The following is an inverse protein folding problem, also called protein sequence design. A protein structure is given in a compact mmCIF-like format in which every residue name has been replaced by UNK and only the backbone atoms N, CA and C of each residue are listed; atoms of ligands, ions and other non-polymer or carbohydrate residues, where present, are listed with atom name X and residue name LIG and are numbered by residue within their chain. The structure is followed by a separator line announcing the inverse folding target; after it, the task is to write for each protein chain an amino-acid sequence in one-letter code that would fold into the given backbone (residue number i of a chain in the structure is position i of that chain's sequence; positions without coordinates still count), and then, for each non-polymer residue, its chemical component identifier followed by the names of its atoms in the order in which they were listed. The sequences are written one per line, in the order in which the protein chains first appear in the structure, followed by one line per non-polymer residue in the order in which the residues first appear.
data_IF_374404241059
#
_entry.id   IF_374404241059
#
_cell.length_a   1.000
_cell.length_b   1.000
_cell.length_c   1.000
_cell.angle_alpha   90.00
_cell.angle_beta   90.00
_cell.angle_gamma   90.00
#
_symmetry.space_group_name_H-M   'P 1'
#
loop_
_entity.id
_entity.type
_entity.pdbx_description
1 polymer ?
#
# COMPACT_ATOMS: atom_id res chain seq x y z
N UNK A 1 -0.13 -2.05 -19.33
CA UNK A 1 -0.67 -0.25 -19.06
C UNK A 1 -2.32 -0.32 -20.22
N UNK A 2 -3.01 0.22 -19.99
CA UNK A 2 -3.68 0.95 -20.84
C UNK A 2 -3.81 2.10 -21.57
N UNK A 3 -2.81 2.41 -22.28
CA UNK A 3 -2.46 3.48 -23.02
C UNK A 3 -3.39 4.39 -23.31
N UNK A 4 -4.08 5.53 -23.41
CA UNK A 4 -4.44 6.10 -23.99
C UNK A 4 -4.03 7.38 -24.67
N UNK A 5 -4.37 7.85 -26.00
CA UNK A 5 -3.94 8.58 -26.52
C UNK A 5 -4.81 9.71 -26.12
N UNK A 6 -3.92 11.10 -25.89
CA UNK A 6 -4.30 12.28 -25.60
C UNK A 6 -4.71 13.32 -26.89
N UNK A 7 -4.90 12.88 -27.60
CA UNK A 7 -6.04 13.75 -28.67
C UNK A 7 -7.28 13.15 -29.07
N UNK A 8 -7.70 11.50 -28.03
CA UNK A 8 -9.14 11.02 -27.74
C UNK A 8 -9.09 11.52 -26.73
N UNK A 9 -9.01 11.79 -25.71
CA UNK A 9 -9.01 12.13 -24.53
C UNK A 9 -9.49 13.46 -24.12
N UNK A 10 -8.18 14.25 -24.54
CA UNK A 10 -8.12 15.69 -24.29
C UNK A 10 -9.26 16.83 -24.97
N UNK A 11 -9.79 17.66 -24.15
CA UNK A 11 -9.73 19.07 -25.24
C UNK A 11 -9.51 19.61 -26.01
N UNK A 12 -9.94 20.01 -27.30
CA UNK A 12 -8.70 20.50 -28.38
C UNK A 12 -7.63 22.11 -27.64
N UNK A 13 -8.39 22.74 -26.99
CA UNK A 13 -8.10 23.66 -25.87
C UNK A 13 -6.64 22.91 -24.89
N UNK A 14 -7.22 22.15 -24.38
CA UNK A 14 -5.63 21.64 -23.24
C UNK A 14 -5.16 20.80 -23.97
N UNK A 15 -5.34 20.68 -25.28
CA UNK A 15 -4.28 19.74 -25.59
C UNK A 15 -3.28 20.48 -26.15
N UNK A 16 -3.47 21.91 -26.94
CA UNK A 16 -2.94 22.53 -27.41
C UNK A 16 -2.12 23.55 -26.48
N UNK A 17 -2.71 23.63 -25.26
CA UNK A 17 -1.85 24.06 -24.42
C UNK A 17 -0.42 23.49 -23.47
N UNK A 18 -1.34 21.92 -23.45
CA UNK A 18 -0.13 21.00 -23.25
C UNK A 18 1.23 21.09 -23.97
N UNK A 19 0.82 20.73 -25.38
CA UNK A 19 1.61 20.80 -26.36
C UNK A 19 2.59 21.97 -26.44
N UNK A 20 2.39 23.61 -26.02
CA UNK A 20 3.44 24.54 -25.44
C UNK A 20 4.30 23.47 -24.32
N UNK A 21 4.14 23.15 -23.20
CA UNK A 21 4.72 22.84 -22.63
C UNK A 21 6.04 21.67 -22.55
N UNK A 22 5.17 20.26 -23.28
CA UNK A 22 5.57 18.64 -23.44
C UNK A 22 5.02 18.17 -25.01
N UNK A 23 5.70 17.64 -25.68
CA UNK A 23 5.55 17.32 -26.89
C UNK A 23 6.25 15.95 -26.86
N UNK A 24 5.41 15.02 -27.72
CA UNK A 24 6.40 13.23 -27.83
C UNK A 24 6.60 12.73 -26.67
N UNK A 25 6.61 13.18 -25.22
CA UNK A 25 6.57 12.90 -24.07
C UNK A 25 5.51 11.73 -23.43
N UNK A 26 5.69 10.96 -22.13
CA UNK A 26 4.80 10.31 -21.58
C UNK A 26 4.72 10.96 -20.28
N UNK A 27 3.56 12.08 -20.24
CA UNK A 27 3.50 12.51 -18.79
C UNK A 27 2.46 11.65 -18.11
N UNK A 28 2.67 11.69 -16.82
CA UNK A 28 1.89 11.22 -16.10
C UNK A 28 0.95 12.38 -15.25
N UNK A 29 -0.35 11.99 -15.07
CA UNK A 29 -1.73 12.54 -14.51
C UNK A 29 -2.07 12.21 -13.24
N UNK A 30 -1.62 12.06 -12.07
CA UNK A 30 -1.98 12.19 -10.81
C UNK A 30 -3.48 11.72 -10.12
N UNK A 31 -3.64 10.60 -10.09
CA UNK A 31 -5.10 11.14 -9.53
C UNK A 31 -5.62 12.00 -8.52
N UNK A 32 -6.70 12.70 -8.11
CA UNK A 32 -7.02 13.58 -7.63
C UNK A 32 -7.22 13.25 -6.46
N UNK A 33 -6.51 13.92 -5.38
CA UNK A 33 -6.98 13.33 -4.12
C UNK A 33 -7.49 13.03 -3.45
N UNK A 34 -8.75 13.22 -3.43
CA UNK A 34 -9.48 12.31 -2.85
C UNK A 34 -9.77 11.12 -3.43
N UNK A 35 -9.40 10.97 -4.33
CA UNK A 35 -9.33 9.19 -5.23
C UNK A 35 -7.90 8.45 -5.21
N UNK A 36 -6.91 8.99 -4.50
CA UNK A 36 -5.94 7.94 -4.46
C UNK A 36 -6.47 7.12 -3.09
N UNK A 37 -6.88 6.18 -3.32
CA UNK A 37 -6.30 4.69 -2.65
C UNK A 37 -5.74 4.67 -2.35
N UNK A 38 -5.26 4.46 -0.86
CA UNK A 38 -3.91 3.68 -0.95
C UNK A 38 -3.41 2.80 -1.39
N UNK A 39 -2.12 2.59 -1.24
CA UNK A 39 -1.29 1.67 -1.58
C UNK A 39 -1.94 -0.15 -1.60
N UNK A 40 -2.46 -0.53 -2.67
CA UNK A 40 -3.17 -2.13 -2.28
C UNK A 40 -4.63 -2.01 -1.26
N UNK A 41 -5.30 -0.57 -1.72
CA UNK A 41 -6.69 -0.87 -1.32
C UNK A 41 -7.49 -1.55 -2.35
N UNK A 42 -7.60 -0.95 -4.01
CA UNK A 42 -7.97 -1.53 -4.92
C UNK A 42 -7.95 -2.80 -5.37
N UNK A 43 -6.68 -3.49 -4.88
CA UNK A 43 -5.77 -4.83 -5.36
C UNK A 43 -6.77 -5.76 -3.93
N UNK A 44 -6.85 -5.00 -2.58
CA UNK A 44 -7.25 -5.96 -1.78
C UNK A 44 -6.18 -6.51 -1.02
N UNK A 45 -4.77 -6.34 -1.54
CA UNK A 45 -3.44 -6.63 -0.91
C UNK A 45 -3.21 -6.02 0.34
N UNK A 46 -3.96 -4.86 0.68
CA UNK A 46 -3.05 -4.13 1.98
C UNK A 46 -4.43 -5.30 3.17
N UNK A 47 -5.75 -5.60 2.67
CA UNK A 47 -6.35 -6.61 3.49
C UNK A 47 -6.09 -7.85 4.02
N UNK A 48 -4.88 -8.60 2.59
CA UNK A 48 -4.60 -9.77 2.76
C UNK A 48 -3.04 -9.64 4.01
N UNK A 49 -2.59 -8.53 3.54
CA UNK A 49 -1.26 -8.35 4.17
C UNK A 49 -1.64 -8.03 6.15
N UNK A 50 -2.58 -7.38 6.53
CA UNK A 50 -3.05 -6.89 7.40
C UNK A 50 -3.46 -7.96 8.26
N UNK A 51 -3.84 -8.92 7.81
CA UNK A 51 -4.57 -10.21 8.19
C UNK A 51 -3.13 -11.53 8.81
N UNK A 52 -2.50 -11.21 7.51
CA UNK A 52 -1.18 -12.08 7.51
C UNK A 52 -0.49 -11.64 9.00
N UNK A 53 -0.48 -10.32 9.46
CA UNK A 53 0.27 -9.58 10.44
C UNK A 53 -0.06 -9.80 11.68
N UNK A 54 -2.06 -9.91 12.15
CA UNK A 54 -2.49 -10.21 12.83
C UNK A 54 -2.59 -11.77 13.36
N UNK A 55 -1.72 -12.51 12.11
CA UNK A 55 -2.23 -14.04 11.99
C UNK A 55 -0.11 -14.41 12.69
N UNK A 56 0.54 -13.40 12.39
CA UNK A 56 1.96 -14.01 12.90
C UNK A 56 1.86 -13.46 13.69
N UNK A 57 1.87 -12.30 14.51
CA UNK A 57 1.82 -11.43 15.77
C UNK A 57 1.02 -12.56 16.68
N UNK A 58 -0.38 -13.14 16.19
CA UNK A 58 -1.00 -14.34 17.29
C UNK A 58 -0.14 -15.30 17.95
N UNK A 59 0.30 -15.95 16.47
CA UNK A 59 0.99 -17.14 16.67
C UNK A 59 2.66 -16.62 17.71
N UNK A 60 3.17 -15.50 17.34
CA UNK A 60 4.20 -15.24 18.27
C UNK A 60 3.80 -15.03 19.70
N UNK A 61 2.47 -14.74 19.70
CA UNK A 61 2.20 -14.39 21.27
C UNK A 61 1.81 -15.81 22.01
N UNK A 62 1.58 -16.60 21.37
CA UNK A 62 1.07 -17.73 21.50
C UNK A 62 2.83 -18.76 21.69
N UNK A 63 3.38 -18.00 21.68
CA UNK A 63 4.98 -18.48 22.30
C UNK A 63 5.77 -19.40 20.98
N UNK A 64 5.58 -19.01 19.78
CA UNK A 64 6.11 -19.09 18.21
C UNK A 64 7.34 -18.18 18.15
N UNK A 65 8.54 -18.79 17.66
CA UNK A 65 10.05 -18.24 17.71
C UNK A 65 9.84 -17.13 16.42
N UNK A 66 10.59 -15.64 16.61
CA UNK A 66 10.92 -14.84 15.50
C UNK A 66 11.31 -16.11 14.16
N UNK A 67 12.00 -17.00 14.45
CA UNK A 67 12.78 -17.76 13.42
C UNK A 67 11.67 -18.94 12.86
N UNK A 68 10.86 -19.78 13.93
CA UNK A 68 9.59 -20.41 13.07
C UNK A 68 8.78 -19.44 11.83
N UNK A 69 8.53 -18.30 12.74
CA UNK A 69 7.48 -17.20 11.85
C UNK A 69 7.98 -17.09 10.92
N UNK A 70 9.37 -16.99 10.61
CA UNK A 70 10.18 -16.43 9.16
C UNK A 70 10.42 -17.53 8.48
N UNK A 71 10.38 -18.52 9.00
CA UNK A 71 10.10 -19.90 7.93
C UNK A 71 9.02 -19.98 7.61
N UNK A 72 7.81 -19.92 8.57
CA UNK A 72 6.16 -20.19 8.03
C UNK A 72 5.91 -19.67 6.88
N UNK A 73 5.92 -17.63 6.88
CA UNK A 73 5.81 -17.20 6.42
C UNK A 73 6.68 -16.45 4.96
N UNK A 74 7.73 -17.34 4.94
CA UNK A 74 8.81 -16.86 4.02
C UNK A 74 9.20 -15.57 4.12
N UNK A 75 9.14 -14.80 5.24
CA UNK A 75 10.01 -13.60 5.45
C UNK A 75 11.04 -13.71 6.28
N UNK A 76 11.94 -12.62 6.34
CA UNK A 76 13.37 -12.72 6.61
C UNK A 76 12.50 -11.84 8.14
N UNK A 77 13.60 -12.92 9.09
CA UNK A 77 13.51 -12.59 10.99
C UNK A 77 13.38 -11.07 11.06
N UNK A 78 14.27 -9.84 10.07
CA UNK A 78 13.77 -8.42 10.51
C UNK A 78 12.35 -7.39 10.19
N UNK A 79 11.95 -8.59 8.84
CA UNK A 79 10.03 -8.31 8.93
C UNK A 79 9.49 -8.98 9.03
N UNK A 80 9.97 -10.09 10.16
CA UNK A 80 9.06 -10.34 11.62
C UNK A 80 8.99 -9.45 12.52
N UNK A 81 10.58 -9.30 12.93
CA UNK A 81 9.66 -7.80 13.96
C UNK A 81 9.66 -7.06 13.72
N UNK A 82 9.65 -6.16 12.15
CA UNK A 82 9.02 -4.95 11.79
C UNK A 82 7.32 -5.00 12.16
N UNK A 83 6.79 -6.39 11.39
CA UNK A 83 5.57 -6.77 11.98
C UNK A 83 5.04 -7.08 12.98
N UNK A 84 5.81 -7.39 14.12
CA UNK A 84 6.01 -7.43 15.85
C UNK A 84 5.58 -6.39 16.30
N UNK A 85 6.70 -5.27 15.84
CA UNK A 85 6.61 -3.83 16.82
C UNK A 85 5.17 -3.07 16.36
N UNK A 86 5.21 -3.41 14.83
CA UNK A 86 3.88 -2.37 14.32
C UNK A 86 2.69 -2.63 15.03
N UNK A 87 2.44 -4.25 15.35
CA UNK A 87 1.44 -4.70 16.14
C UNK A 87 1.26 -4.63 16.89
N UNK A 88 2.62 -4.48 18.28
CA UNK A 88 2.55 -3.87 18.96
C UNK A 88 2.07 -2.09 19.58
N UNK A 89 2.38 -1.55 18.36
CA UNK A 89 2.29 0.19 18.69
C UNK A 89 0.73 0.22 18.02
N UNK A 90 0.21 -0.31 17.35
CA UNK A 90 -1.05 -0.53 17.31
C UNK A 90 -2.21 -0.94 17.95
N UNK A 91 -2.08 -1.64 18.90
CA UNK A 91 -2.77 -2.45 19.98
C UNK A 91 -2.73 -1.42 21.51
N UNK A 92 -1.18 -0.75 21.60
CA UNK A 92 -1.29 0.34 22.38
C UNK A 92 -2.47 1.62 22.08
N UNK A 93 -2.44 2.48 20.54
CA UNK A 93 -3.04 3.08 20.27
C UNK A 93 -4.74 2.69 20.92
N UNK A 94 -5.13 1.56 20.21
CA UNK A 94 -6.63 1.21 20.42
C UNK A 94 -6.89 1.15 21.83
N UNK A 95 -5.82 0.53 23.33
CA UNK A 95 -6.18 0.29 24.30
C UNK A 95 -6.67 1.81 25.12
N UNK A 96 -5.49 2.87 24.20
CA UNK A 96 -5.93 4.61 25.33
C UNK A 96 -7.10 5.08 24.43
N UNK A 97 -7.59 4.73 23.52
CA UNK A 97 -9.16 5.16 23.13
C UNK A 97 -10.08 4.68 23.57
N UNK A 98 -10.44 3.34 24.42
CA UNK A 98 -11.20 2.86 25.19
C UNK A 98 -11.25 3.31 26.20
N UNK A 99 -10.64 4.55 27.43
CA UNK A 99 -10.70 4.76 28.61
C UNK A 99 -11.33 6.11 28.43
#
# INVERSE_FOLDING_TARGET
MNYKNGKDVLPPRLLKELQYYIQGELLYIPKPERAKAHWGELSGTRKQIAKRNEEIYYHYRTGRSVKDLAEDYYLSDESIRKILCKMRASLKEVASVTE
#
